data_IF_927091493239
#
_entry.id   IF_927091493239
#
_cell.length_a   1.000
_cell.length_b   1.000
_cell.length_c   1.000
_cell.angle_alpha   90.00
_cell.angle_beta   90.00
_cell.angle_gamma   90.00
#
_symmetry.space_group_name_H-M   'P 1'
#
loop_
_entity.id
_entity.type
_entity.pdbx_description
1 polymer ?
#
# COMPACT_ATOMS: atom_id res chain seq x y z
N UNK A 1 -15.50 1.91 21.60
CA UNK A 1 -16.13 0.76 20.45
C UNK A 1 -18.19 1.03 20.30
N UNK A 2 -18.80 1.24 21.37
CA UNK A 2 -20.21 1.18 21.14
C UNK A 2 -20.38 2.81 20.52
N UNK A 3 -19.47 3.46 21.27
CA UNK A 3 -19.80 5.10 20.73
C UNK A 3 -19.00 5.03 19.38
N UNK A 4 -18.07 4.87 18.83
CA UNK A 4 -17.23 4.55 17.53
C UNK A 4 -18.23 4.48 16.74
N UNK A 5 -19.06 2.91 16.93
CA UNK A 5 -20.06 2.12 16.06
C UNK A 5 -21.17 3.74 15.65
N UNK A 6 -21.51 4.14 17.06
CA UNK A 6 -22.62 4.68 16.83
C UNK A 6 -22.33 6.31 16.11
N UNK A 7 -21.08 7.14 15.76
CA UNK A 7 -21.12 7.73 15.49
C UNK A 7 -20.30 8.09 14.19
N UNK A 8 -20.07 6.52 13.44
CA UNK A 8 -20.01 6.25 12.12
C UNK A 8 -20.77 5.61 11.46
N UNK A 9 -22.16 5.70 12.35
CA UNK A 9 -23.68 4.98 12.18
C UNK A 9 -23.53 3.44 11.48
N UNK A 10 -23.00 2.83 12.27
CA UNK A 10 -22.99 1.69 12.12
C UNK A 10 -23.03 0.84 13.43
N UNK A 11 -23.80 -0.19 12.75
CA UNK A 11 -24.55 -1.30 14.61
C UNK A 11 -23.10 -1.63 15.13
N UNK A 12 -22.64 -1.79 16.23
CA UNK A 12 -22.11 -2.39 17.28
C UNK A 12 -21.19 -3.60 16.59
N UNK A 13 -22.13 -4.63 16.75
CA UNK A 13 -22.38 -5.66 15.63
C UNK A 13 -21.89 -5.95 14.38
N UNK A 14 -21.81 -4.56 13.70
CA UNK A 14 -21.29 -4.54 12.48
C UNK A 14 -19.61 -4.66 12.89
N UNK A 15 -19.46 -3.59 13.54
CA UNK A 15 -17.74 -2.70 13.74
C UNK A 15 -16.94 -4.05 14.44
N UNK A 16 -17.81 -4.96 15.49
CA UNK A 16 -17.27 -5.94 16.21
C UNK A 16 -16.86 -7.08 14.52
N UNK A 17 -18.02 -7.55 13.80
CA UNK A 17 -17.69 -8.08 13.32
C UNK A 17 -16.59 -7.69 12.00
N UNK A 18 -16.66 -6.46 11.45
CA UNK A 18 -15.49 -6.20 10.55
C UNK A 18 -13.64 -6.07 11.43
N UNK A 19 -13.54 -5.98 12.73
CA UNK A 19 -12.30 -6.11 13.59
C UNK A 19 -12.38 -7.62 13.46
N UNK A 20 -13.11 -8.58 13.80
CA UNK A 20 -12.90 -9.76 13.64
C UNK A 20 -12.47 -10.39 12.13
N UNK A 21 -12.55 -9.72 10.73
CA UNK A 21 -12.41 -10.31 9.60
C UNK A 21 -14.08 -10.58 9.09
N UNK A 22 -14.80 -10.74 10.10
CA UNK A 22 -15.74 -11.95 9.35
C UNK A 22 -16.92 -10.91 8.72
N UNK A 23 -16.34 -9.48 7.73
CA UNK A 23 -16.80 -8.96 6.94
C UNK A 23 -16.29 -9.21 6.05
N UNK A 24 -16.10 -10.20 4.94
CA UNK A 24 -15.11 -9.90 3.28
C UNK A 24 -14.93 -9.06 2.81
N UNK A 25 -15.96 -8.29 2.67
CA UNK A 25 -16.16 -6.91 1.70
C UNK A 25 -17.34 -5.89 2.52
N UNK A 26 -16.72 -5.03 3.19
CA UNK A 26 -17.62 -3.86 4.50
C UNK A 26 -17.72 -3.08 2.62
N UNK A 27 -18.63 -2.31 2.93
CA UNK A 27 -18.79 -1.10 2.06
C UNK A 27 -17.77 0.19 1.99
N UNK A 28 -17.54 0.34 1.30
CA UNK A 28 -16.20 1.63 1.17
C UNK A 28 -16.68 2.58 1.95
N UNK A 29 -18.33 2.94 1.82
CA UNK A 29 -18.46 4.23 2.54
C UNK A 29 -18.60 4.02 4.68
N UNK A 30 -18.79 2.79 4.87
CA UNK A 30 -18.58 1.82 5.91
C UNK A 30 -17.20 2.14 6.35
N UNK A 31 -16.41 1.75 5.57
CA UNK A 31 -14.86 1.93 5.64
C UNK A 31 -14.66 3.96 6.70
N UNK A 32 -14.65 4.45 5.06
CA UNK A 32 -14.61 5.80 5.13
C UNK A 32 -15.34 6.64 6.32
N UNK A 33 -16.54 6.55 7.33
CA UNK A 33 -17.72 6.72 7.80
C UNK A 33 -16.71 6.64 9.40
N UNK A 34 -16.12 4.92 9.65
CA UNK A 34 -15.17 4.78 11.05
C UNK A 34 -14.02 5.62 10.92
N UNK A 35 -13.13 5.79 9.83
CA UNK A 35 -12.22 6.49 9.53
C UNK A 35 -11.75 7.88 10.25
N UNK A 36 -12.95 8.09 9.54
CA UNK A 36 -13.31 10.13 10.01
C UNK A 36 -13.81 10.13 11.48
N UNK A 37 -14.49 9.14 12.26
CA UNK A 37 -14.52 9.24 13.36
C UNK A 37 -13.42 8.72 14.30
N UNK A 38 -12.30 7.84 13.55
CA UNK A 38 -11.02 8.00 14.40
C UNK A 38 -10.16 9.32 14.23
N UNK A 39 -10.39 9.87 13.07
CA UNK A 39 -9.72 11.06 12.65
C UNK A 39 -8.20 10.16 12.52
N UNK A 40 -8.42 9.01 11.13
CA UNK A 40 -8.05 8.55 10.27
C UNK A 40 -7.99 9.03 8.97
N UNK A 41 -6.90 9.27 8.06
CA UNK A 41 -7.27 9.88 6.85
C UNK A 41 -7.13 8.19 6.05
N UNK A 42 -8.25 8.01 5.17
CA UNK A 42 -7.90 7.03 4.30
C UNK A 42 -6.39 6.21 3.48
N UNK A 43 -5.68 7.10 3.36
CA UNK A 43 -4.49 6.72 3.06
C UNK A 43 -3.43 6.32 4.39
N UNK A 44 -3.88 7.04 5.84
CA UNK A 44 -3.18 5.81 6.97
C UNK A 44 -3.84 4.81 6.66
N UNK A 45 -5.03 4.60 6.34
CA UNK A 45 -5.67 3.25 6.85
C UNK A 45 -4.96 2.32 5.35
N UNK A 46 -4.86 2.91 4.25
CA UNK A 46 -4.54 1.87 3.05
C UNK A 46 -3.12 1.82 3.42
N UNK A 47 -2.12 2.68 4.15
CA UNK A 47 -1.02 2.30 4.25
C UNK A 47 -0.54 1.29 5.26
N UNK A 48 -1.42 1.05 6.22
CA UNK A 48 -1.03 0.22 7.57
C UNK A 48 -1.63 -1.04 6.64
N UNK A 49 -3.13 -1.56 6.12
CA UNK A 49 -2.90 -2.65 5.47
C UNK A 49 -2.07 -3.16 4.22
N UNK A 50 -1.37 -2.35 3.92
CA UNK A 50 -0.45 -2.68 2.70
C UNK A 50 0.94 -3.20 3.46
N UNK A 51 1.19 -2.09 4.68
CA UNK A 51 2.09 -2.68 5.10
C UNK A 51 1.67 -4.10 6.14
N UNK A 52 0.88 -4.20 6.33
CA UNK A 52 0.50 -5.40 7.36
C UNK A 52 0.51 -6.70 6.35
N UNK A 53 0.27 -6.73 4.88
CA UNK A 53 0.23 -7.85 3.71
C UNK A 53 1.68 -7.82 3.75
N UNK A 54 2.53 -7.40 3.63
CA UNK A 54 4.29 -7.37 3.39
C UNK A 54 4.80 -7.63 4.58
N UNK A 55 4.35 -7.70 5.78
CA UNK A 55 4.74 -8.21 7.03
C UNK A 55 4.28 -9.58 7.24
N UNK A 56 3.37 -10.36 6.49
CA UNK A 56 2.79 -11.57 6.18
C UNK A 56 3.40 -12.35 5.44
N UNK A 57 4.02 -11.90 4.06
CA UNK A 57 4.67 -12.28 3.21
C UNK A 57 5.79 -13.65 3.81
N UNK A 58 5.93 -14.48 3.95
CA UNK A 58 7.20 -15.39 4.36
C UNK A 58 8.42 -14.77 3.99
N UNK A 59 9.37 -14.89 5.01
CA UNK A 59 10.72 -14.59 3.88
C UNK A 59 11.05 -15.83 3.53
N UNK A 60 11.12 -15.77 2.26
CA UNK A 60 10.82 -16.74 1.36
C UNK A 60 11.24 -16.59 0.34
N UNK A 61 11.84 -15.58 -0.22
CA UNK A 61 12.89 -16.05 -1.83
C UNK A 61 14.19 -15.83 -1.69
N UNK A 62 15.39 -16.00 -1.78
CA UNK A 62 16.87 -15.89 -1.29
C UNK A 62 17.12 -15.04 -2.15
N UNK A 63 17.60 -13.86 -1.34
CA UNK A 63 19.08 -13.17 -2.58
C UNK A 63 19.84 -14.07 -3.01
N UNK A 64 19.64 -14.96 -4.30
CA UNK A 64 20.42 -15.61 -5.12
C UNK A 64 21.57 -14.48 -5.83
N UNK A 65 22.43 -14.37 -4.59
CA UNK A 65 23.62 -13.39 -5.43
C UNK A 65 24.13 -14.06 -7.25
N UNK A 66 23.63 -13.46 -7.95
CA UNK A 66 24.14 -13.57 -9.34
C UNK A 66 24.73 -12.84 -9.57
N UNK A 67 26.30 -12.44 -9.24
CA UNK A 67 27.57 -11.88 -9.91
C UNK A 67 27.30 -12.59 -11.43
N UNK A 68 26.51 -11.47 -12.59
CA UNK A 68 26.88 -11.68 -13.99
C UNK A 68 27.46 -10.89 -14.59
N UNK A 69 28.16 -10.44 -14.73
CA UNK A 69 28.63 -9.69 -16.02
C UNK A 69 28.52 -8.81 -16.95
N UNK A 70 27.61 -7.40 -16.82
CA UNK A 70 27.74 -6.43 -17.28
C UNK A 70 28.64 -5.99 -18.15
N UNK A 71 28.85 -6.93 -19.23
CA UNK A 71 30.11 -6.51 -20.24
C UNK A 71 28.87 -5.00 -21.40
N UNK A 72 28.91 -4.01 -20.86
CA UNK A 72 28.52 -2.71 -21.22
C UNK A 72 29.66 -1.98 -22.81
N UNK A 73 29.89 -2.71 -24.43
CA UNK A 73 30.26 -1.97 -25.14
C UNK A 73 29.68 -0.94 -25.37
N UNK A 74 30.72 0.12 -25.87
CA UNK A 74 29.41 1.62 -26.89
C UNK A 74 30.00 2.90 -25.88
N UNK A 75 31.41 3.35 -26.30
CA UNK A 75 31.53 4.64 -25.45
C UNK A 75 31.72 4.99 -27.15
N UNK A 76 30.64 5.74 -27.82
CA UNK A 76 30.49 6.26 -28.77
C UNK A 76 30.48 8.08 -28.63
N UNK A 77 31.36 8.63 -28.28
CA UNK A 77 31.30 10.56 -28.36
C UNK A 77 31.09 10.58 -30.04
N UNK A 78 29.74 11.11 -30.44
CA UNK A 78 29.50 11.80 -31.46
C UNK A 78 29.89 13.22 -30.81
N UNK A 79 31.65 13.38 -31.32
CA UNK A 79 32.14 15.03 -31.03
C UNK A 79 31.09 16.12 -32.31
N UNK A 80 31.15 17.32 -31.35
CA UNK A 80 30.03 18.70 -31.86
C UNK A 80 30.99 18.68 -33.70
N UNK A 81 30.84 19.60 -34.91
CA UNK A 81 31.18 20.50 -35.20
C UNK A 81 30.17 21.19 -36.47
N UNK A 82 29.21 22.00 -36.03
CA UNK A 82 29.98 23.35 -36.45
C UNK A 82 29.58 23.74 -38.31
N UNK A 83 28.68 24.15 -38.87
CA UNK A 83 29.10 25.34 -40.33
C UNK A 83 27.05 25.20 -40.39
N UNK A 84 26.71 26.79 -39.41
CA UNK A 84 26.93 28.02 -40.37
C UNK A 84 26.82 27.99 -41.94
N UNK A 85 25.91 27.94 -42.89
CA UNK A 85 25.57 29.47 -43.49
C UNK A 85 24.07 29.26 -44.05
#
# INVERSE_FOLDING_TARGET
MLETALDARVSPETLRKIETGRVATPAFPTIAAIAEVLGLSLDEVWEEITRTERDAEPAGSGSGVGSGARSGAGVGHGSRQRLVS
#
